data_IF_348937992278
#
_entry.id   IF_348937992278
#
_cell.length_a   1.000
_cell.length_b   1.000
_cell.length_c   1.000
_cell.angle_alpha   90.00
_cell.angle_beta   90.00
_cell.angle_gamma   90.00
#
_symmetry.space_group_name_H-M   'P 1'
#
loop_
_entity.id
_entity.type
_entity.pdbx_description
1 polymer ?
#
# COMPACT_ATOMS: atom_id res chain seq x y z
N UNK A 1 11.81 11.07 -3.20
CA UNK A 1 10.84 10.10 -3.04
C UNK A 1 10.02 10.11 -1.02
N UNK A 2 10.32 11.03 -0.59
CA UNK A 2 9.68 11.14 0.81
C UNK A 2 8.44 10.45 1.92
N UNK A 3 7.99 9.80 0.64
CA UNK A 3 6.63 9.29 0.89
C UNK A 3 6.21 7.66 0.41
N UNK A 4 7.57 6.66 0.44
CA UNK A 4 7.17 5.51 -0.27
C UNK A 4 7.09 4.61 0.84
N UNK A 5 5.92 3.81 1.17
CA UNK A 5 5.42 2.57 2.13
C UNK A 5 6.47 1.54 2.16
N UNK A 6 6.45 1.00 1.14
CA UNK A 6 7.30 0.07 1.05
C UNK A 6 7.78 -0.18 -0.93
N UNK A 7 8.33 -1.21 -0.75
CA UNK A 7 8.83 -1.48 -2.38
C UNK A 7 9.19 -3.39 -2.03
N UNK A 8 8.53 -3.86 -2.90
CA UNK A 8 8.41 -5.43 -2.89
C UNK A 8 8.65 -6.05 -4.15
N UNK A 9 9.17 -7.06 -4.20
CA UNK A 9 9.30 -7.97 -5.44
C UNK A 9 8.56 -9.77 -5.01
N UNK A 10 7.61 -9.67 -6.21
CA UNK A 10 7.04 -10.76 -5.55
C UNK A 10 8.06 -12.41 -5.62
N UNK A 11 7.31 -12.93 -4.47
CA UNK A 11 8.23 -14.31 -3.83
C UNK A 11 7.61 -15.39 -4.49
N UNK A 12 6.29 -15.14 -4.20
CA UNK A 12 5.22 -16.07 -5.02
C UNK A 12 3.73 -15.38 -5.11
N UNK A 13 3.08 -15.89 -6.41
CA UNK A 13 2.24 -15.15 -7.52
C UNK A 13 3.06 -14.93 -9.00
N UNK A 14 2.40 -13.72 -9.12
CA UNK A 14 3.14 -12.95 -10.81
C UNK A 14 4.51 -13.14 -10.90
N UNK A 15 5.47 -14.04 -11.40
CA UNK A 15 6.37 -13.48 -11.64
C UNK A 15 7.48 -12.29 -12.13
N UNK A 16 8.11 -11.97 -11.73
CA UNK A 16 8.72 -10.57 -12.31
C UNK A 16 8.33 -9.14 -11.73
N UNK A 17 7.16 -8.77 -10.85
CA UNK A 17 6.50 -7.95 -10.33
C UNK A 17 7.14 -7.20 -9.46
N UNK A 18 6.94 -5.90 -9.77
CA UNK A 18 7.52 -5.20 -8.23
C UNK A 18 6.27 -4.51 -8.03
N UNK A 19 5.72 -4.45 -6.63
CA UNK A 19 5.11 -3.69 -6.28
C UNK A 19 5.32 -3.04 -5.18
N UNK A 20 4.70 -1.09 -5.81
CA UNK A 20 5.78 -0.14 -4.80
C UNK A 20 4.26 0.80 -4.34
N UNK A 21 4.40 1.16 -3.09
CA UNK A 21 3.36 1.67 -2.34
C UNK A 21 3.60 3.23 -1.81
N UNK A 22 2.77 3.87 -2.11
CA UNK A 22 3.39 5.18 -1.99
C UNK A 22 1.82 6.18 -0.63
N UNK A 23 2.37 6.74 0.06
CA UNK A 23 1.57 7.52 0.65
C UNK A 23 1.14 9.42 -0.14
N UNK A 24 -0.48 9.49 -0.50
CA UNK A 24 -0.67 11.21 -0.77
C UNK A 24 -1.16 11.45 -0.20
N UNK A 25 -1.53 12.75 0.06
CA UNK A 25 -2.79 13.50 0.90
C UNK A 25 -3.88 13.67 -0.26
N UNK A 26 -3.90 13.74 -1.38
CA UNK A 26 -4.78 13.83 -2.29
C UNK A 26 -4.77 13.37 -3.61
N UNK A 27 -5.65 13.09 -4.87
CA UNK A 27 -5.21 13.02 -5.79
C UNK A 27 -4.52 14.07 -6.66
N UNK A 28 -5.06 15.36 -6.19
CA UNK A 28 -4.21 16.70 -6.69
C UNK A 28 -2.76 16.69 -6.46
N UNK A 29 -1.73 16.20 -5.27
CA UNK A 29 -0.86 15.68 -4.72
C UNK A 29 0.23 14.98 -5.66
N UNK A 30 -0.82 13.58 -5.86
CA UNK A 30 -0.11 12.67 -6.47
C UNK A 30 0.29 13.60 -8.14
N UNK A 31 -0.80 14.00 -8.91
CA UNK A 31 -0.93 14.38 -10.09
C UNK A 31 0.96 15.24 -9.97
N UNK A 32 0.89 16.36 -9.30
CA UNK A 32 1.72 17.36 -9.05
C UNK A 32 3.15 16.24 -8.96
N UNK A 33 3.20 15.56 -7.88
CA UNK A 33 4.26 14.88 -7.64
C UNK A 33 5.05 14.15 -9.32
N UNK A 34 4.07 13.97 -9.82
CA UNK A 34 4.13 12.51 -10.88
C UNK A 34 4.74 13.54 -11.83
N UNK A 35 4.06 14.47 -11.90
CA UNK A 35 4.45 15.88 -13.25
C UNK A 35 5.91 16.42 -12.47
N UNK A 36 6.41 16.13 -11.55
CA UNK A 36 8.01 16.52 -11.08
C UNK A 36 8.65 15.84 -11.40
N UNK A 37 8.45 14.42 -11.71
CA UNK A 37 8.98 13.65 -12.13
C UNK A 37 9.61 13.96 -13.23
N UNK A 38 8.84 14.19 -14.47
CA UNK A 38 9.52 14.19 -15.33
C UNK A 38 10.72 15.51 -15.36
N UNK A 39 11.10 16.66 -14.33
CA UNK A 39 11.70 17.40 -14.62
C UNK A 39 12.94 17.45 -13.90
N UNK A 40 13.17 15.96 -13.43
CA UNK A 40 14.43 15.60 -12.07
C UNK A 40 15.27 15.44 -13.75
N UNK A 41 16.34 15.71 -14.10
CA UNK A 41 17.34 15.07 -14.67
C UNK A 41 18.29 14.00 -14.04
N UNK A 42 18.22 13.96 -12.38
CA UNK A 42 19.15 12.55 -12.82
C UNK A 42 17.69 11.09 -13.61
N UNK A 43 16.70 11.34 -13.47
CA UNK A 43 16.15 9.95 -13.80
C UNK A 43 15.74 10.31 -14.91
N UNK A 44 16.49 10.68 -16.34
CA UNK A 44 17.01 10.60 -17.56
C UNK A 44 17.38 9.49 -17.83
N UNK A 45 18.37 8.53 -17.39
CA UNK A 45 18.51 7.57 -17.41
C UNK A 45 17.51 6.54 -17.14
N UNK A 46 16.77 6.97 -16.09
CA UNK A 46 15.71 5.32 -15.91
C UNK A 46 15.07 5.63 -16.73
N UNK A 47 14.05 7.00 -17.29
CA UNK A 47 13.34 7.08 -18.47
C UNK A 47 14.18 6.32 -19.92
N UNK A 48 14.95 6.57 -20.23
CA UNK A 48 15.82 5.86 -21.38
C UNK A 48 15.75 4.35 -21.31
N UNK A 49 16.38 4.01 -20.01
CA UNK A 49 16.84 2.30 -19.80
C UNK A 49 16.02 1.46 -19.26
N UNK A 50 14.64 2.34 -18.06
CA UNK A 50 14.77 1.42 -17.21
C UNK A 50 13.12 1.13 -18.11
N UNK A 51 12.40 2.20 -18.61
CA UNK A 51 11.36 1.91 -18.99
C UNK A 51 10.72 1.06 -20.00
N UNK A 52 11.74 0.63 -20.94
CA UNK A 52 11.66 0.25 -21.85
C UNK A 52 11.54 -1.65 -21.38
N UNK A 53 11.96 -1.88 -19.97
CA UNK A 53 12.09 -2.81 -19.50
C UNK A 53 10.46 -3.38 -18.75
N UNK A 54 9.57 -2.63 -18.47
CA UNK A 54 8.32 -2.80 -18.04
C UNK A 54 7.27 -3.01 -19.07
N UNK A 55 7.38 -4.25 -19.18
CA UNK A 55 6.04 -5.41 -19.89
C UNK A 55 4.55 -4.10 -19.47
N UNK A 56 4.15 -4.03 -18.84
CA UNK A 56 3.17 -3.63 -18.29
C UNK A 56 3.09 -3.10 -16.89
N UNK A 57 2.51 -1.68 -16.66
CA UNK A 57 1.74 -1.10 -15.69
C UNK A 57 0.87 -0.92 -15.33
N UNK A 58 0.19 -1.62 -13.99
CA UNK A 58 -1.08 -0.97 -12.90
C UNK A 58 -0.82 0.26 -12.33
N UNK A 59 -1.83 1.03 -11.74
CA UNK A 59 -1.77 1.60 -10.34
C UNK A 59 -3.22 1.81 -10.17
N UNK A 60 -3.55 1.55 -8.93
CA UNK A 60 -5.00 2.04 -8.20
C UNK A 60 -4.86 2.86 -6.98
N UNK A 61 -5.58 3.21 -6.61
CA UNK A 61 -5.83 4.07 -5.57
C UNK A 61 -6.69 3.25 -4.00
N UNK A 62 -6.20 3.38 -2.97
CA UNK A 62 -6.68 2.86 -1.80
C UNK A 62 -6.75 4.12 -0.78
N UNK A 63 -8.07 3.69 -0.29
CA UNK A 63 -8.45 4.77 0.90
C UNK A 63 -7.96 3.38 2.02
N UNK A 64 -7.44 3.83 3.45
CA UNK A 64 -6.90 3.03 4.64
C UNK A 64 -8.74 2.64 5.09
N UNK A 65 -8.88 1.88 5.26
CA UNK A 65 -10.28 0.98 6.20
C UNK A 65 -10.80 1.89 7.49
N UNK A 66 -11.83 2.15 7.46
CA UNK A 66 -12.58 3.28 8.06
C UNK A 66 -12.84 2.03 9.83
N UNK A 67 -12.03 1.32 10.06
CA UNK A 67 -12.01 0.36 10.82
C UNK A 67 -10.67 0.37 11.45
N UNK A 68 -10.05 0.94 12.38
CA UNK A 68 -9.35 1.55 13.48
C UNK A 68 -7.69 0.76 13.61
N UNK A 69 -8.40 -0.94 13.62
CA UNK A 69 -7.76 -1.85 14.33
C UNK A 69 -7.14 -2.30 13.15
N UNK A 70 -8.41 -2.23 12.12
CA UNK A 70 -7.46 -2.77 10.74
C UNK A 70 -6.38 -1.31 9.90
N UNK A 71 -6.16 -0.45 10.69
CA UNK A 71 -5.23 0.61 9.71
C UNK A 71 -3.84 1.08 11.10
N UNK A 72 -3.39 -0.05 11.94
CA UNK A 72 -2.86 0.70 13.06
C UNK A 72 -1.81 1.69 12.72
N UNK A 73 -1.15 1.41 11.40
CA UNK A 73 -0.07 2.38 10.94
C UNK A 73 -0.60 3.80 10.26
N UNK A 74 -1.76 3.87 9.86
CA UNK A 74 -2.63 5.15 9.05
C UNK A 74 -4.08 5.28 10.06
N UNK A 75 -3.99 5.83 10.82
CA UNK A 75 -5.17 6.55 11.51
C UNK A 75 -5.30 7.80 12.05
N UNK A 76 -6.07 8.20 12.43
CA UNK A 76 -6.12 9.27 12.84
C UNK A 76 -5.16 9.75 13.92
N UNK A 77 -4.53 9.09 14.53
CA UNK A 77 -3.54 9.33 15.22
C UNK A 77 -2.15 9.07 14.83
N UNK A 78 -1.71 8.20 14.12
CA UNK A 78 -0.67 7.66 13.73
C UNK A 78 -0.70 7.54 12.09
N UNK A 79 0.43 8.25 11.22
CA UNK A 79 0.33 8.67 10.13
C UNK A 79 2.16 8.08 9.87
N UNK A 80 2.09 7.10 9.71
CA UNK A 80 3.47 6.45 9.14
C UNK A 80 4.23 6.63 8.24
N UNK A 81 5.43 7.18 8.43
CA UNK A 81 6.56 7.50 7.00
C UNK A 81 7.65 7.18 7.22
N UNK A 82 8.42 7.16 5.89
CA UNK A 82 9.92 7.20 5.81
C UNK A 82 10.77 7.75 6.96
N UNK A 83 11.07 6.93 7.81
CA UNK A 83 11.82 7.76 8.63
C UNK A 83 11.45 6.85 10.37
N UNK A 84 9.89 6.92 10.68
CA UNK A 84 9.38 6.19 11.76
C UNK A 84 10.17 4.81 11.73
N UNK A 85 9.60 4.12 13.03
CA UNK A 85 10.24 2.76 13.81
C UNK A 85 9.97 1.96 12.29
N UNK A 86 10.79 1.42 11.25
CA UNK A 86 10.31 0.16 10.58
C UNK A 86 9.51 -1.20 10.97
N UNK A 87 8.35 -1.46 10.70
CA UNK A 87 7.45 -2.37 10.58
C UNK A 87 8.04 -3.89 10.96
N UNK A 88 9.50 -3.43 10.41
CA UNK A 88 10.06 -5.17 10.44
C UNK A 88 12.07 -4.49 10.37
N UNK A 89 12.70 -5.26 10.88
CA UNK A 89 13.82 -4.61 10.62
C UNK A 89 14.70 -5.86 9.86
N UNK A 90 14.94 -5.63 8.77
CA UNK A 90 15.71 -6.72 7.54
C UNK A 90 17.24 -7.21 8.16
N UNK A 91 17.94 -6.62 8.88
CA UNK A 91 18.98 -7.01 9.45
C UNK A 91 18.99 -8.12 10.60
N UNK A 92 17.97 -8.15 11.23
CA UNK A 92 17.19 -9.63 12.23
C UNK A 92 16.73 -10.41 10.98
N UNK A 93 15.71 -9.71 10.23
CA UNK A 93 14.75 -10.47 9.25
C UNK A 93 15.28 -10.53 7.72
N UNK A 94 15.85 -11.13 7.70
CA UNK A 94 16.39 -11.05 6.03
C UNK A 94 15.42 -11.67 4.60
N UNK A 95 14.83 -12.42 5.13
CA UNK A 95 13.53 -13.31 4.51
C UNK A 95 12.44 -12.69 5.19
N UNK A 96 12.58 -11.37 5.41
CA UNK A 96 10.72 -10.97 5.67
C UNK A 96 9.85 -10.82 4.59
N UNK A 97 8.57 -11.64 4.62
CA UNK A 97 7.48 -12.08 3.40
C UNK A 97 6.36 -11.12 3.81
N UNK A 98 5.86 -10.34 3.06
CA UNK A 98 4.89 -9.52 3.34
C UNK A 98 3.70 -10.58 2.82
N UNK A 99 2.57 -10.61 3.23
CA UNK A 99 1.53 -11.30 2.28
C UNK A 99 0.50 -10.06 2.18
N UNK A 100 -0.24 -10.44 1.16
CA UNK A 100 -1.27 -9.39 0.22
C UNK A 100 -2.67 -10.55 0.23
N UNK A 101 -3.79 -10.19 0.87
CA UNK A 101 -5.15 -10.60 0.44
C UNK A 101 -5.91 -9.96 -0.06
N UNK A 102 -6.60 -10.03 -0.77
CA UNK A 102 -7.60 -9.45 -1.13
C UNK A 102 -9.14 -9.98 -1.64
N UNK A 103 -9.94 -9.20 -1.14
CA UNK A 103 -11.10 -9.84 -0.74
C UNK A 103 -12.59 -8.86 -2.05
N UNK A 104 -13.02 -9.46 -2.12
CA UNK A 104 -14.36 -8.97 -3.35
C UNK A 104 -15.09 -8.75 -2.59
N UNK A 105 -15.81 -7.89 -2.22
CA UNK A 105 -17.54 -7.61 -1.58
C UNK A 105 -18.31 -7.38 -3.05
N UNK A 106 -19.32 -8.23 -2.91
CA UNK A 106 -20.35 -7.98 -3.16
C UNK A 106 -20.90 -6.55 -3.62
N UNK A 107 -21.73 -6.07 -4.70
CA UNK A 107 -21.89 -5.13 -5.04
C UNK A 107 -22.50 -3.64 -3.78
N UNK A 108 -22.63 -2.92 -3.44
CA UNK A 108 -23.40 -2.18 -2.64
C UNK A 108 -23.06 -3.03 -1.03
N UNK A 109 -22.39 -3.85 -0.88
CA UNK A 109 -21.79 -4.34 0.95
C UNK A 109 -21.15 -4.47 1.32
N UNK A 110 -20.41 -3.22 0.71
CA UNK A 110 -19.37 -2.45 1.81
C UNK A 110 -20.20 -1.55 2.88
N UNK A 111 -20.83 -1.10 2.96
CA UNK A 111 -21.29 -0.72 3.95
C UNK A 111 -21.67 -1.35 5.37
N UNK A 112 -22.39 -2.86 4.80
CA UNK A 112 -22.86 -3.60 5.79
C UNK A 112 -21.32 -4.79 5.84
N UNK A 113 -20.38 -4.59 5.30
CA UNK A 113 -18.84 -5.02 5.87
C UNK A 113 -18.45 -4.30 6.32
N UNK A 114 -18.12 -2.93 6.71
CA UNK A 114 -17.24 -2.08 7.55
C UNK A 114 -18.01 -2.24 8.97
N UNK A 115 -18.96 -2.13 9.64
CA UNK A 115 -19.39 -2.61 10.79
C UNK A 115 -19.55 -4.34 11.52
N UNK A 116 -19.47 -5.21 10.49
CA UNK A 116 -19.38 -6.54 10.70
C UNK A 116 -17.55 -6.80 11.15
N UNK A 117 -16.97 -6.14 10.28
CA UNK A 117 -15.66 -5.87 10.42
C UNK A 117 -14.93 -5.25 11.84
N UNK A 118 -15.61 -4.21 12.21
CA UNK A 118 -15.60 -3.50 13.42
C UNK A 118 -15.93 -4.27 14.29
N UNK A 119 -16.85 -5.18 14.14
CA UNK A 119 -17.72 -5.62 15.60
C UNK A 119 -16.76 -7.69 16.08
N UNK A 120 -16.58 -8.15 14.63
CA UNK A 120 -15.95 -9.47 14.34
C UNK A 120 -14.04 -9.17 14.20
N UNK A 121 -13.79 -8.37 13.28
CA UNK A 121 -12.04 -8.24 13.24
C UNK A 121 -11.53 -7.96 14.62
N UNK A 122 -11.57 -7.32 15.16
CA UNK A 122 -10.83 -7.38 16.29
C UNK A 122 -9.95 -8.32 17.15
N UNK A 123 -10.91 -9.44 16.85
CA UNK A 123 -10.63 -10.91 17.55
C UNK A 123 -10.21 -11.70 16.44
N UNK A 124 -10.53 -11.57 15.17
CA UNK A 124 -9.69 -12.03 13.62
C UNK A 124 -8.48 -11.63 13.88
N UNK A 125 -8.01 -9.94 13.71
CA UNK A 125 -7.17 -9.50 13.62
C UNK A 125 -5.96 -9.66 15.05
N UNK A 126 -6.08 -9.77 16.12
CA UNK A 126 -5.45 -9.78 17.38
C UNK A 126 -4.30 -10.73 16.96
N UNK A 127 -4.26 -12.20 16.05
CA UNK A 127 -2.88 -12.48 15.86
C UNK A 127 -2.03 -12.32 15.33
N UNK A 128 -2.67 -10.56 14.48
CA UNK A 128 -1.70 -10.08 13.73
C UNK A 128 -1.32 -8.61 14.14
N UNK A 129 -2.02 -8.08 15.41
CA UNK A 129 -1.53 -7.30 15.43
C UNK A 129 0.16 -6.44 15.66
N UNK A 130 0.82 -7.23 15.73
CA UNK A 130 2.02 -7.06 15.72
C UNK A 130 2.61 -6.95 14.30
N UNK A 131 1.64 -7.32 13.28
CA UNK A 131 2.86 -7.82 11.59
C UNK A 131 1.35 -7.28 10.60
N UNK A 132 0.21 -6.59 10.97
CA UNK A 132 -0.98 -6.16 10.44
C UNK A 132 0.01 -4.72 10.18
N UNK A 133 0.53 -4.81 8.75
CA UNK A 133 0.76 -3.02 8.06
C UNK A 133 -0.93 -2.52 7.99
N UNK A 134 -1.32 -3.26 7.18
CA UNK A 134 -2.95 -1.92 7.03
C UNK A 134 -3.98 -2.73 6.11
N UNK A 135 -5.08 -2.80 6.35
CA UNK A 135 -6.13 -2.87 5.32
C UNK A 135 -6.76 -1.77 4.69
N UNK A 136 -7.12 -2.25 3.18
CA UNK A 136 -7.33 -1.22 2.20
C UNK A 136 -8.41 -1.01 1.45
N UNK A 137 -9.29 -0.15 0.86
CA UNK A 137 -9.95 -0.63 -0.05
C UNK A 137 -10.17 0.47 -1.58
N UNK A 138 -10.53 0.28 -2.31
CA UNK A 138 -10.58 0.56 -3.79
C UNK A 138 -12.07 0.59 -3.62
N UNK A 139 -12.97 1.47 -3.99
CA UNK A 139 -14.70 1.19 -4.81
C UNK A 139 -13.95 1.87 -6.60
N UNK A 140 -14.94 0.63 -6.82
CA UNK A 140 -14.49 0.72 -8.43
C UNK A 140 -16.20 0.85 -8.61
N UNK A 141 -16.63 2.22 -9.39
CA UNK A 141 -18.16 2.71 -9.40
C UNK A 141 -18.32 2.31 -11.09
N UNK A 142 -19.25 1.38 -11.34
CA UNK A 142 -19.72 1.40 -12.78
C UNK A 142 -20.88 2.21 -12.88
#
# INVERSE_FOLDING_TARGET
MERALGYFVTVGGPAEQIVHIYRFDDLPDWQKRLRGLYTIKALELYFRAGRPLIAARENSFWLPAPVAAATPLWNDRTDWMPGDRPVADLATHPRLVVEKEMLTVQPGKLLDFWPLLERHGPAALAPLDATLIGCFFSMSGA
#
